data_IF_607525094349
#
_entry.id   IF_607525094349
#
_cell.length_a   1.000
_cell.length_b   1.000
_cell.length_c   1.000
_cell.angle_alpha   90.00
_cell.angle_beta   90.00
_cell.angle_gamma   90.00
#
_symmetry.space_group_name_H-M   'P 1'
#
loop_
_entity.id
_entity.type
_entity.pdbx_description
1 polymer ?
#
# COMPACT_ATOMS: atom_id res chain seq x y z
N UNK A 1 -11.04 -70.14 -18.67
CA UNK A 1 -11.43 -69.43 -18.19
C UNK A 1 -10.55 -67.79 -18.55
N UNK A 2 -11.43 -67.25 -19.14
CA UNK A 2 -10.97 -66.14 -19.52
C UNK A 2 -11.94 -64.98 -19.03
N UNK A 3 -10.76 -64.29 -17.68
CA UNK A 3 -11.82 -62.78 -17.00
C UNK A 3 -11.04 -61.76 -18.07
N UNK A 4 -12.51 -61.46 -18.58
CA UNK A 4 -12.62 -59.78 -18.54
C UNK A 4 -12.95 -58.82 -17.29
N UNK A 5 -11.73 -58.27 -17.70
CA UNK A 5 -11.91 -57.00 -16.12
C UNK A 5 -12.62 -55.66 -17.08
N UNK A 6 -13.88 -55.33 -16.68
CA UNK A 6 -14.51 -54.34 -17.19
C UNK A 6 -14.04 -53.10 -16.10
N UNK A 7 -13.25 -52.03 -16.86
CA UNK A 7 -12.85 -50.90 -16.65
C UNK A 7 -13.98 -49.79 -16.47
N UNK A 8 -14.49 -49.53 -15.30
CA UNK A 8 -15.67 -48.68 -14.86
C UNK A 8 -15.20 -47.34 -14.53
N UNK A 9 -14.68 -46.44 -16.25
CA UNK A 9 -14.57 -44.91 -15.60
C UNK A 9 -15.94 -44.11 -14.76
N UNK A 10 -15.46 -43.99 -13.79
CA UNK A 10 -16.43 -43.45 -12.76
C UNK A 10 -15.98 -41.77 -13.10
N UNK A 11 -16.84 -41.01 -14.29
CA UNK A 11 -16.91 -39.71 -14.28
C UNK A 11 -17.13 -39.46 -13.31
N UNK A 12 -16.63 -38.77 -12.42
CA UNK A 12 -16.57 -37.40 -11.45
C UNK A 12 -16.88 -36.08 -11.94
N UNK A 13 -18.10 -35.64 -12.11
CA UNK A 13 -18.88 -34.96 -12.40
C UNK A 13 -18.21 -33.71 -11.45
N UNK A 14 -17.35 -32.89 -11.92
CA UNK A 14 -16.78 -31.45 -11.55
C UNK A 14 -17.82 -30.71 -11.13
N UNK A 15 -18.96 -30.17 -9.74
CA UNK A 15 -19.91 -29.36 -9.97
C UNK A 15 -19.44 -27.91 -10.91
N UNK A 16 -19.45 -27.37 -12.08
CA UNK A 16 -19.23 -26.26 -12.10
C UNK A 16 -19.93 -25.50 -11.70
N UNK A 17 -19.85 -24.65 -10.64
CA UNK A 17 -21.11 -23.71 -10.37
C UNK A 17 -20.98 -22.49 -11.93
N UNK A 18 -21.85 -22.54 -12.46
CA UNK A 18 -22.08 -21.14 -13.30
C UNK A 18 -22.30 -19.89 -12.40
N UNK A 19 -21.91 -18.86 -12.58
CA UNK A 19 -22.11 -17.88 -12.43
C UNK A 19 -23.04 -17.18 -13.52
N UNK A 20 -24.30 -16.40 -12.43
CA UNK A 20 -25.06 -15.77 -13.61
C UNK A 20 -24.28 -14.14 -13.99
N UNK A 21 -24.62 -13.56 -15.04
CA UNK A 21 -23.94 -12.25 -15.35
C UNK A 21 -24.66 -11.39 -14.13
N UNK A 22 -25.84 -11.33 -13.67
CA UNK A 22 -26.34 -10.51 -12.44
C UNK A 22 -25.10 -10.73 -11.36
N UNK A 23 -25.18 -11.41 -11.00
CA UNK A 23 -24.09 -12.00 -9.56
C UNK A 23 -22.63 -11.37 -10.01
N UNK A 24 -22.02 -11.71 -11.27
CA UNK A 24 -20.88 -11.11 -11.64
C UNK A 24 -20.87 -9.33 -11.72
N UNK A 25 -22.25 -9.02 -12.17
CA UNK A 25 -22.62 -7.46 -12.13
C UNK A 25 -22.72 -7.50 -10.01
N UNK A 26 -23.40 -8.12 -9.44
CA UNK A 26 -23.07 -7.65 -8.19
C UNK A 26 -21.90 -7.29 -7.33
N UNK A 27 -21.17 -8.76 -7.77
CA UNK A 27 -19.84 -9.01 -7.19
C UNK A 27 -18.48 -7.67 -7.37
N UNK A 28 -18.98 -7.05 -8.76
CA UNK A 28 -18.10 -6.20 -8.76
C UNK A 28 -18.53 -4.90 -8.58
N UNK A 29 -20.05 -4.45 -8.07
CA UNK A 29 -20.29 -3.20 -7.88
C UNK A 29 -20.01 -3.13 -6.09
N UNK A 30 -20.04 -4.75 -5.20
CA UNK A 30 -19.90 -5.30 -3.82
C UNK A 30 -18.12 -4.63 -3.84
N UNK A 31 -17.26 -4.70 -4.65
CA UNK A 31 -15.79 -4.31 -4.64
C UNK A 31 -15.53 -2.92 -4.87
N UNK A 32 -16.48 -2.61 -5.50
CA UNK A 32 -16.21 -0.68 -6.03
C UNK A 32 -17.16 -0.16 -4.60
N UNK A 33 -17.98 -0.52 -3.76
CA UNK A 33 -18.26 -0.50 -2.51
C UNK A 33 -17.64 -0.55 -1.34
N UNK A 34 -16.85 -1.39 -1.23
CA UNK A 34 -15.47 -1.55 -0.37
C UNK A 34 -14.56 -0.75 -0.63
N UNK A 35 -14.12 0.02 -1.57
CA UNK A 35 -13.20 0.71 -2.10
C UNK A 35 -14.00 2.10 -1.57
N UNK A 36 -15.32 2.46 -1.96
CA UNK A 36 -15.76 3.88 -1.68
C UNK A 36 -15.84 4.28 -0.14
N UNK A 37 -16.17 2.92 0.57
CA UNK A 37 -15.97 2.76 2.02
C UNK A 37 -15.07 3.29 2.90
N UNK A 38 -13.99 2.62 2.24
CA UNK A 38 -12.57 2.88 2.66
C UNK A 38 -11.88 4.50 2.33
N UNK A 39 -12.49 4.88 1.25
CA UNK A 39 -12.19 6.40 0.59
C UNK A 39 -13.11 7.45 1.94
N UNK A 40 -14.60 6.48 2.29
CA UNK A 40 -15.04 7.70 3.35
C UNK A 40 -13.88 7.55 4.72
N UNK A 41 -13.65 6.25 4.95
CA UNK A 41 -12.42 5.94 6.38
C UNK A 41 -11.64 6.93 6.12
N UNK A 42 -10.38 6.64 5.15
CA UNK A 42 -9.86 7.66 4.99
C UNK A 42 -9.92 9.28 4.96
N UNK A 43 -11.28 10.02 4.46
CA UNK A 43 -11.57 11.37 4.53
C UNK A 43 -12.41 11.13 5.74
N UNK A 44 -12.48 10.64 6.48
CA UNK A 44 -12.84 10.75 7.89
C UNK A 44 -11.89 10.79 9.38
N UNK A 45 -10.59 9.99 8.53
CA UNK A 45 -9.47 10.34 9.73
C UNK A 45 -8.99 11.31 9.28
N UNK A 46 -8.86 11.70 7.48
CA UNK A 46 -8.28 13.47 7.96
C UNK A 46 -8.95 14.39 8.94
N UNK A 47 -10.37 14.30 8.71
CA UNK A 47 -10.89 15.40 9.17
C UNK A 47 -10.64 14.84 10.94
N UNK A 48 -10.10 14.11 11.45
CA UNK A 48 -10.08 13.86 13.02
C UNK A 48 -8.78 14.13 13.34
N UNK A 49 -7.72 13.96 12.18
CA UNK A 49 -6.57 14.44 11.91
C UNK A 49 -5.91 15.95 12.02
N UNK A 50 -6.97 16.64 11.36
CA UNK A 50 -6.84 17.91 10.93
C UNK A 50 -8.37 18.78 11.81
N UNK A 51 -8.70 18.65 12.94
CA UNK A 51 -9.98 18.56 13.37
C UNK A 51 -9.69 20.12 13.63
N UNK A 52 -8.56 20.97 14.07
CA UNK A 52 -8.60 22.02 14.52
C UNK A 52 -8.41 23.00 13.32
N UNK A 53 -7.80 22.65 12.17
CA UNK A 53 -8.07 23.51 11.12
C UNK A 53 -8.89 23.39 9.67
N UNK A 54 -9.75 24.26 10.53
CA UNK A 54 -10.99 24.84 9.73
C UNK A 54 -10.87 25.01 8.23
N UNK A 55 -9.98 25.93 8.10
CA UNK A 55 -9.52 26.37 6.73
C UNK A 55 -9.53 25.00 5.95
N UNK A 56 -8.49 24.30 6.22
CA UNK A 56 -8.29 23.28 5.73
C UNK A 56 -9.46 22.08 5.22
N UNK A 57 -9.93 21.85 6.56
CA UNK A 57 -11.03 20.94 6.21
C UNK A 57 -11.96 21.69 5.05
N UNK A 58 -12.12 22.74 4.77
CA UNK A 58 -13.18 23.49 3.92
C UNK A 58 -12.48 22.98 2.60
N UNK A 59 -11.55 23.47 2.25
CA UNK A 59 -10.61 23.30 0.84
C UNK A 59 -10.66 21.68 0.90
N UNK A 60 -10.66 20.86 1.85
CA UNK A 60 -10.77 19.25 1.35
C UNK A 60 -12.23 19.14 0.96
N UNK A 61 -12.78 19.13 1.59
CA UNK A 61 -14.51 18.83 1.52
C UNK A 61 -14.41 19.71 -0.38
N UNK A 62 -14.25 20.72 -0.36
CA UNK A 62 -14.68 21.13 -2.13
C UNK A 62 -13.37 20.71 -3.00
N UNK A 63 -12.37 20.00 -2.46
CA UNK A 63 -11.58 18.99 -3.47
C UNK A 63 -12.13 17.62 -3.51
N UNK A 64 -12.91 16.72 -2.54
CA UNK A 64 -13.45 15.82 -2.61
C UNK A 64 -15.11 16.21 -3.24
N UNK A 65 -15.39 16.94 -3.28
CA UNK A 65 -17.05 17.19 -4.34
C UNK A 65 -16.43 17.36 -5.45
N UNK A 66 -15.36 18.26 -6.28
CA UNK A 66 -14.82 18.11 -7.33
C UNK A 66 -14.18 16.98 -7.67
N UNK A 67 -14.02 16.17 -6.98
CA UNK A 67 -13.68 14.97 -7.18
C UNK A 67 -14.16 13.92 -7.49
N UNK A 68 -15.74 13.70 -6.97
CA UNK A 68 -16.79 12.94 -7.18
C UNK A 68 -17.22 13.93 -8.78
N UNK A 69 -17.41 14.54 -8.98
CA UNK A 69 -17.89 15.53 -10.69
C UNK A 69 -16.55 14.74 -11.30
N UNK A 70 -15.62 14.78 -11.00
CA UNK A 70 -14.61 14.50 -12.17
C UNK A 70 -14.98 12.54 -12.25
N UNK A 71 -14.68 11.93 -11.57
CA UNK A 71 -15.05 10.55 -11.28
C UNK A 71 -16.43 10.35 -12.33
N UNK A 72 -17.57 10.96 -11.87
CA UNK A 72 -18.40 11.15 -12.97
C UNK A 72 -18.38 10.63 -14.20
N UNK A 73 -17.80 11.97 -14.58
CA UNK A 73 -17.54 12.65 -15.80
C UNK A 73 -16.63 11.75 -16.69
N UNK A 74 -15.09 11.22 -16.10
CA UNK A 74 -15.00 10.35 -16.36
C UNK A 74 -14.88 8.87 -16.21
N UNK A 75 -16.09 8.46 -16.21
CA UNK A 75 -17.35 7.26 -16.14
C UNK A 75 -18.38 7.89 -17.64
N UNK A 76 -18.49 8.35 -17.66
CA UNK A 76 -19.17 9.00 -18.76
C UNK A 76 -18.30 9.58 -20.21
N UNK A 77 -17.17 9.53 -19.79
CA UNK A 77 -15.82 9.98 -21.43
C UNK A 77 -15.82 8.61 -21.83
N UNK A 78 -15.21 7.41 -20.62
CA UNK A 78 -15.28 6.31 -20.99
C UNK A 78 -16.13 5.09 -21.70
N UNK A 79 -17.31 5.72 -21.17
CA UNK A 79 -18.41 4.96 -21.28
C UNK A 79 -19.87 5.87 -22.27
N UNK A 80 -19.30 6.12 -23.28
CA UNK A 80 -20.56 7.58 -23.88
C UNK A 80 -21.51 6.85 -24.19
N UNK A 81 -22.72 7.26 -24.00
CA UNK A 81 -24.23 6.50 -24.45
C UNK A 81 -24.30 6.45 -25.88
N UNK A 82 -23.34 6.56 -26.91
CA UNK A 82 -23.29 6.17 -28.04
C UNK A 82 -24.64 5.21 -28.50
N UNK A 83 -25.79 5.99 -29.66
CA UNK A 83 -26.98 5.35 -29.77
C UNK A 83 -27.03 4.38 -31.26
N UNK A 84 -25.88 4.06 -31.38
CA UNK A 84 -25.38 2.90 -32.39
C UNK A 84 -24.55 1.71 -31.34
N UNK A 85 -23.84 1.90 -30.57
CA UNK A 85 -23.24 1.29 -29.71
C UNK A 85 -23.57 0.65 -28.16
N UNK A 86 -23.59 -0.68 -28.62
CA UNK A 86 -24.58 -1.85 -27.50
C UNK A 86 -22.96 -2.34 -26.72
N UNK A 87 -22.89 -1.64 -25.23
CA UNK A 87 -21.51 -2.40 -24.55
C UNK A 87 -21.76 -3.69 -24.32
N UNK A 88 -22.71 -4.18 -24.24
CA UNK A 88 -23.29 -5.56 -23.90
C UNK A 88 -23.53 -5.80 -22.33
N UNK A 89 -23.64 -7.44 -22.05
CA UNK A 89 -23.90 -7.69 -20.85
C UNK A 89 -22.88 -7.58 -19.71
N UNK A 90 -21.67 -7.39 -19.99
CA UNK A 90 -20.35 -7.40 -19.24
C UNK A 90 -20.51 -5.81 -18.76
N UNK A 91 -21.08 -4.36 -19.33
CA UNK A 91 -20.88 -3.12 -19.37
C UNK A 91 -21.13 -2.61 -17.26
N UNK A 92 -22.08 -3.57 -16.88
CA UNK A 92 -21.90 -3.42 -15.52
C UNK A 92 -20.65 -3.27 -14.80
N UNK A 93 -19.84 -4.11 -15.37
CA UNK A 93 -18.46 -5.16 -14.67
C UNK A 93 -17.20 -3.85 -14.88
N UNK A 94 -17.16 -3.56 -16.18
CA UNK A 94 -16.25 -2.52 -16.67
C UNK A 94 -16.86 -1.18 -15.68
N UNK A 95 -17.76 -0.67 -15.59
CA UNK A 95 -18.17 1.05 -15.05
C UNK A 95 -17.66 0.54 -13.36
N UNK A 96 -17.88 -0.52 -13.23
CA UNK A 96 -17.41 -0.84 -11.72
C UNK A 96 -15.93 -0.58 -11.23
N UNK A 97 -15.55 -1.20 -12.24
CA UNK A 97 -14.27 -1.88 -12.05
C UNK A 97 -13.50 -0.40 -12.30
N UNK A 98 -13.69 0.27 -13.20
CA UNK A 98 -13.44 1.71 -13.64
C UNK A 98 -13.55 2.86 -12.55
N UNK A 99 -14.72 2.80 -12.02
CA UNK A 99 -15.08 3.34 -10.44
C UNK A 99 -13.98 3.27 -9.42
N UNK A 100 -13.90 1.97 -8.79
CA UNK A 100 -13.10 1.24 -8.38
C UNK A 100 -11.95 2.26 -8.29
N UNK A 101 -11.27 1.39 -9.60
CA UNK A 101 -9.68 2.21 -9.85
C UNK A 101 -9.37 3.75 -9.96
N UNK A 102 -9.98 4.71 -9.91
CA UNK A 102 -10.67 6.17 -9.92
C UNK A 102 -10.58 5.95 -8.25
N UNK A 103 -11.42 5.36 -7.54
CA UNK A 103 -11.48 5.88 -6.30
C UNK A 103 -10.00 4.93 -5.30
N UNK A 104 -9.57 3.52 -5.78
CA UNK A 104 -8.29 3.96 -5.26
C UNK A 104 -7.15 4.71 -5.93
N UNK A 105 -7.13 5.21 -6.80
CA UNK A 105 -6.51 6.71 -6.93
C UNK A 105 -6.72 7.72 -6.02
N UNK A 106 -7.90 7.89 -5.63
CA UNK A 106 -8.17 9.26 -4.66
C UNK A 106 -7.65 8.65 -3.36
N UNK A 107 -8.08 7.48 -3.40
CA UNK A 107 -7.67 6.73 -2.00
C UNK A 107 -5.85 7.25 -1.18
N UNK A 108 -4.89 7.03 -2.45
CA UNK A 108 -3.54 7.20 -2.17
C UNK A 108 -3.56 8.26 -2.50
N UNK A 109 -3.95 9.24 -2.98
CA UNK A 109 -3.42 10.77 -3.00
C UNK A 109 -4.33 11.22 -1.48
N UNK A 110 -5.47 10.51 -1.24
CA UNK A 110 -5.31 11.36 0.50
C UNK A 110 -4.88 10.83 1.50
N UNK A 111 -4.29 9.67 1.21
CA UNK A 111 -3.82 8.97 2.60
C UNK A 111 -2.48 9.62 2.66
N UNK A 112 -1.80 10.33 1.70
CA UNK A 112 -0.68 11.73 2.09
C UNK A 112 -0.79 12.00 3.45
N UNK A 113 -2.17 12.90 3.44
CA UNK A 113 -2.56 13.76 5.12
C UNK A 113 -2.62 12.47 6.03
N UNK A 114 -3.28 11.49 5.61
CA UNK A 114 -3.03 10.61 7.20
C UNK A 114 -1.94 10.24 7.79
N UNK A 115 -0.90 9.96 6.78
CA UNK A 115 0.70 9.84 6.77
C UNK A 115 1.25 10.82 7.36
N UNK A 116 1.50 11.40 6.59
CA UNK A 116 2.07 12.85 7.09
C UNK A 116 3.43 12.33 6.05
N UNK A 117 4.37 13.77 6.62
CA UNK A 117 5.84 13.72 5.89
C UNK A 117 6.80 14.05 6.91
N UNK A 118 8.27 13.86 6.11
CA UNK A 118 9.40 14.28 6.94
C UNK A 118 9.71 15.65 6.81
N UNK A 119 10.12 16.32 7.93
CA UNK A 119 10.88 17.53 7.69
C UNK A 119 11.42 17.60 6.71
N UNK A 120 11.42 19.05 5.67
CA UNK A 120 12.40 19.46 4.68
C UNK A 120 11.83 19.46 3.46
N UNK A 121 10.65 19.15 2.97
CA UNK A 121 10.08 19.59 1.86
C UNK A 121 8.88 20.66 1.60
N UNK A 122 9.66 21.76 0.98
CA UNK A 122 9.02 23.11 1.38
C UNK A 122 7.27 22.80 0.35
N UNK A 123 7.11 21.78 -0.88
CA UNK A 123 6.36 21.87 -1.51
C UNK A 123 4.88 20.73 -0.25
N UNK A 124 5.31 20.17 0.63
CA UNK A 124 4.07 19.59 1.36
C UNK A 124 2.66 20.57 1.53
N UNK A 125 2.77 21.63 1.68
CA UNK A 125 1.60 22.38 1.75
C UNK A 125 0.89 22.31 3.27
N UNK A 126 -0.50 21.79 3.37
CA UNK A 126 -1.00 21.02 4.28
C UNK A 126 -1.01 19.80 4.95
N UNK A 127 0.18 19.17 3.98
CA UNK A 127 0.24 17.43 5.00
C UNK A 127 0.82 17.89 6.33
N UNK A 128 0.95 17.25 7.44
CA UNK A 128 1.29 17.31 8.52
C UNK A 128 3.23 16.85 8.86
N UNK A 129 3.96 17.36 9.43
CA UNK A 129 5.09 16.67 9.58
C UNK A 129 4.82 15.49 11.04
N UNK A 130 5.66 14.71 10.67
CA UNK A 130 5.51 13.53 11.54
C UNK A 130 6.85 13.53 11.99
N UNK A 131 6.65 13.87 13.84
CA UNK A 131 7.36 14.01 14.81
C UNK A 131 8.69 13.30 14.57
N UNK A 132 10.07 14.10 14.92
CA UNK A 132 11.20 13.47 14.95
C UNK A 132 11.49 12.38 15.90
N UNK A 133 12.12 11.36 15.79
CA UNK A 133 12.26 10.61 17.27
C UNK A 133 13.79 11.02 17.77
N UNK A 134 13.83 11.34 18.91
CA UNK A 134 14.37 11.78 19.83
C UNK A 134 16.05 10.46 19.79
N UNK A 135 17.09 11.09 19.50
CA UNK A 135 17.98 10.44 19.50
C UNK A 135 18.35 9.42 20.42
N UNK A 136 17.71 9.56 21.86
CA UNK A 136 18.18 9.02 22.73
C UNK A 136 17.12 7.79 23.06
N UNK A 137 16.17 7.97 22.11
CA UNK A 137 15.23 6.71 22.11
C UNK A 137 14.80 5.82 20.88
N UNK A 138 16.32 6.30 20.12
CA UNK A 138 16.40 5.71 18.40
C UNK A 138 16.59 4.28 18.67
N UNK A 139 15.57 3.49 18.35
CA UNK A 139 16.02 1.60 18.30
C UNK A 139 16.66 1.63 16.64
N UNK A 140 17.60 0.86 16.96
CA UNK A 140 18.48 0.56 15.35
C UNK A 140 18.77 -1.23 15.08
N UNK A 141 18.08 -1.20 13.91
CA UNK A 141 18.42 -2.48 13.05
C UNK A 141 19.97 -2.71 13.05
N UNK A 142 20.15 -4.20 13.62
CA UNK A 142 21.18 -4.85 13.75
C UNK A 142 21.53 -5.64 12.29
N UNK A 143 22.62 -5.21 11.72
CA UNK A 143 23.44 -5.86 10.51
C UNK A 143 24.75 -6.89 11.03
N UNK A 144 23.94 -7.89 10.93
CA UNK A 144 24.55 -9.22 11.36
C UNK A 144 25.73 -9.40 10.25
N UNK A 145 26.66 -10.35 10.61
CA UNK A 145 27.98 -10.33 10.17
C UNK A 145 27.84 -11.14 8.62
N UNK A 146 26.74 -12.06 8.70
CA UNK A 146 26.47 -12.52 7.19
C UNK A 146 25.22 -11.69 6.41
N UNK A 147 25.56 -9.81 6.65
CA UNK A 147 24.86 -8.85 6.08
C UNK A 147 23.29 -8.69 6.32
N UNK A 148 22.71 -10.11 7.01
CA UNK A 148 21.12 -10.00 7.37
C UNK A 148 20.81 -8.70 8.33
N UNK A 149 19.50 -7.86 8.04
CA UNK A 149 18.93 -7.17 8.99
C UNK A 149 18.26 -7.30 9.85
N UNK A 150 18.00 -7.15 10.98
CA UNK A 150 17.30 -7.33 11.91
C UNK A 150 17.00 -6.52 12.93
N UNK A 151 15.74 -6.61 12.76
CA UNK A 151 15.52 -5.48 13.63
C UNK A 151 14.10 -5.84 14.48
N UNK A 152 13.79 -6.25 15.74
CA UNK A 152 12.77 -6.48 16.56
C UNK A 152 11.83 -5.27 17.88
N UNK A 153 10.80 -4.97 17.64
CA UNK A 153 10.00 -3.74 18.29
C UNK A 153 10.80 -4.10 19.79
N UNK A 154 11.31 -3.08 20.19
CA UNK A 154 11.31 -2.41 21.79
C UNK A 154 10.54 -1.49 22.40
N UNK A 155 9.64 -1.86 23.29
CA UNK A 155 8.32 -0.69 24.02
C UNK A 155 9.21 0.51 24.17
N UNK A 156 10.21 0.22 24.48
CA UNK A 156 11.49 1.14 24.84
C UNK A 156 12.27 2.26 23.86
N UNK A 157 11.98 1.86 22.60
CA UNK A 157 12.79 2.50 21.76
C UNK A 157 11.70 2.68 20.32
N UNK A 158 11.95 3.74 19.78
CA UNK A 158 11.15 3.80 19.01
C UNK A 158 12.05 4.02 17.34
N UNK A 159 11.25 3.63 16.74
CA UNK A 159 12.36 3.39 14.87
C UNK A 159 11.32 3.86 14.10
N UNK A 160 11.39 4.24 13.03
CA UNK A 160 10.59 4.80 11.89
C UNK A 160 11.67 4.63 11.04
N UNK A 161 11.84 3.49 10.07
CA UNK A 161 13.49 3.69 9.17
C UNK A 161 12.40 3.52 7.61
N UNK A 162 12.54 4.20 6.78
CA UNK A 162 12.22 4.30 5.42
C UNK A 162 13.45 4.00 4.54
N UNK A 163 12.86 2.83 3.41
CA UNK A 163 13.70 2.37 2.62
C UNK A 163 12.95 3.53 1.06
N UNK A 164 13.88 4.09 0.73
CA UNK A 164 14.10 4.78 -0.62
C UNK A 164 14.21 4.44 -1.89
N UNK A 165 13.91 4.67 -2.72
CA UNK A 165 14.14 3.80 -4.47
C UNK A 165 15.87 4.49 -4.78
N UNK A 166 15.96 5.75 -4.48
CA UNK A 166 17.16 6.57 -4.60
C UNK A 166 17.90 7.04 -3.47
N UNK A 167 18.83 7.28 -3.49
CA UNK A 167 19.74 8.26 -1.84
C UNK A 167 19.34 9.63 -1.70
N UNK A 168 17.80 9.87 -1.43
CA UNK A 168 17.09 10.62 -1.50
C UNK A 168 15.95 10.48 -0.35
N UNK A 169 15.56 11.32 0.30
CA UNK A 169 14.64 11.36 0.99
C UNK A 169 13.44 11.93 0.77
N UNK A 170 13.18 12.38 -0.48
CA UNK A 170 11.81 12.80 -1.19
C UNK A 170 11.74 11.56 -2.49
N UNK A 171 12.73 10.83 -2.32
CA UNK A 171 12.16 9.84 -3.31
C UNK A 171 11.05 8.61 -3.07
N UNK A 172 10.71 7.54 -3.90
CA UNK A 172 9.91 6.76 -3.72
C UNK A 172 9.94 6.08 -2.71
N UNK A 173 9.04 5.72 -1.65
CA UNK A 173 8.89 5.37 -0.86
C UNK A 173 9.09 3.65 -1.02
N UNK A 174 9.76 2.69 -0.61
CA UNK A 174 10.09 1.28 -1.48
C UNK A 174 9.58 0.57 -0.18
N UNK A 175 10.40 0.97 0.94
CA UNK A 175 9.58 0.17 2.22
C UNK A 175 9.52 0.62 3.36
N UNK A 176 8.69 0.36 4.36
CA UNK A 176 8.48 0.81 6.34
C UNK A 176 9.07 -0.15 6.86
N UNK A 177 9.98 0.44 7.72
CA UNK A 177 9.77 -0.70 8.74
C UNK A 177 9.26 0.51 10.59
N UNK A 178 8.05 0.44 10.89
CA UNK A 178 7.89 1.79 12.27
C UNK A 178 7.21 0.63 12.78
N UNK A 179 7.64 1.11 14.58
CA UNK A 179 6.80 0.80 15.52
C UNK A 179 5.34 1.21 15.92
N UNK A 180 5.01 2.48 14.82
CA UNK A 180 3.80 3.25 15.19
C UNK A 180 2.82 2.51 14.46
N UNK A 181 2.02 1.85 15.00
CA UNK A 181 0.56 1.43 13.75
C UNK A 181 -0.31 2.21 13.10
N UNK A 182 -0.25 3.49 12.82
CA UNK A 182 -0.52 4.59 12.25
C UNK A 182 -0.14 4.44 11.30
N UNK A 183 1.54 4.51 11.13
CA UNK A 183 2.02 4.03 9.79
C UNK A 183 2.36 2.71 8.87
N UNK A 184 1.90 1.77 9.49
CA UNK A 184 2.26 0.41 9.91
C UNK A 184 0.63 -0.13 8.76
N UNK A 185 -0.42 -0.06 9.70
CA UNK A 185 -1.51 -0.55 9.14
C UNK A 185 -2.06 0.58 7.80
N UNK A 186 -2.52 -0.54 6.91
CA UNK A 186 -2.65 -0.27 5.71
C UNK A 186 -2.02 0.39 4.85
N UNK A 187 -0.63 -0.11 5.29
CA UNK A 187 0.00 0.92 4.24
C UNK A 187 -0.04 2.59 4.01
N UNK A 188 0.25 3.45 4.83
CA UNK A 188 -0.59 4.69 4.36
C UNK A 188 0.91 5.22 3.67
N UNK A 189 2.29 5.04 3.59
CA UNK A 189 2.86 5.90 3.07
C UNK A 189 3.05 5.06 1.61
N UNK A 190 1.88 4.35 1.09
CA UNK A 190 2.19 3.56 0.17
C UNK A 190 3.45 2.59 -0.42
N UNK A 191 4.09 2.39 0.33
CA UNK A 191 5.51 2.00 0.20
C UNK A 191 5.32 0.37 -0.88
N UNK A 192 6.09 0.43 -1.88
CA UNK A 192 5.62 -0.84 -3.12
C UNK A 192 5.83 -2.11 -2.08
N UNK A 193 7.16 -2.77 -0.84
CA UNK A 193 6.73 -3.46 -1.01
C UNK A 193 6.61 -3.79 0.71
N UNK A 194 5.62 -2.77 1.11
CA UNK A 194 4.54 -2.90 2.13
C UNK A 194 5.25 -1.91 3.57
N UNK A 195 4.87 -1.77 4.52
CA UNK A 195 5.14 -1.26 5.52
C UNK A 195 5.03 -2.11 6.76
N UNK A 196 5.63 -2.58 7.86
CA UNK A 196 5.81 -3.83 8.92
C UNK A 196 6.50 -3.04 10.49
N UNK A 197 5.88 -3.63 11.41
CA UNK A 197 6.34 -3.01 12.37
C UNK A 197 8.24 -3.26 12.88
N UNK A 198 8.67 -4.62 12.29
CA UNK A 198 9.94 -4.69 12.32
C UNK A 198 10.17 -5.70 11.19
N UNK A 199 11.36 -6.30 11.35
CA UNK A 199 11.49 -7.80 10.19
C UNK A 199 11.45 -8.94 10.40
N UNK A 200 10.68 -9.52 12.41
CA UNK A 200 9.86 -10.00 12.62
C UNK A 200 8.32 -10.69 11.57
N UNK A 201 7.81 -9.14 11.37
CA UNK A 201 6.44 -9.26 10.45
C UNK A 201 6.69 -9.54 8.98
N UNK A 202 7.95 -9.76 8.50
CA UNK A 202 7.95 -9.50 6.94
C UNK A 202 7.64 -10.85 6.32
N UNK A 203 6.51 -11.37 6.07
CA UNK A 203 6.68 -12.49 5.59
C UNK A 203 6.88 -12.48 4.10
N UNK A 204 8.03 -13.41 3.60
CA UNK A 204 8.28 -13.54 2.80
C UNK A 204 9.43 -12.90 1.96
N UNK A 205 9.28 -11.73 2.43
CA UNK A 205 10.63 -11.05 2.15
C UNK A 205 11.62 -10.47 3.42
N UNK A 206 12.68 -10.86 2.82
CA UNK A 206 14.19 -10.29 3.97
C UNK A 206 15.33 -8.99 3.20
N UNK A 207 15.85 -8.67 4.25
CA UNK A 207 16.65 -7.07 4.29
C UNK A 207 18.33 -7.94 4.17
N UNK A 208 18.59 -7.62 2.99
CA UNK A 208 20.46 -7.77 3.30
C UNK A 208 21.29 -6.56 2.98
N UNK A 209 22.17 -6.24 3.97
CA UNK A 209 23.07 -5.19 3.35
C UNK A 209 24.09 -5.70 2.60
N UNK A 210 23.90 -4.69 1.66
CA UNK A 210 25.14 -4.68 0.28
C UNK A 210 26.49 -4.01 0.56
N UNK A 211 25.99 -2.39 0.79
CA UNK A 211 26.85 -1.61 0.84
C UNK A 211 27.08 -0.29 1.77
N UNK A 212 27.51 0.39 2.53
CA UNK A 212 27.45 2.24 3.30
C UNK A 212 27.78 3.02 1.54
N UNK A 213 26.86 3.94 1.32
CA UNK A 213 27.36 5.11 0.43
C UNK A 213 26.97 6.30 1.32
N UNK A 214 27.84 7.10 1.69
CA UNK A 214 27.57 8.61 2.02
C UNK A 214 27.02 8.05 3.38
N UNK A 215 25.56 8.67 3.63
CA UNK A 215 24.30 8.70 4.82
C UNK A 215 23.52 7.62 4.75
N UNK A 216 23.74 6.63 3.73
CA UNK A 216 22.76 5.71 3.22
C UNK A 216 23.38 4.40 3.23
N UNK A 217 22.61 3.49 3.31
CA UNK A 217 23.17 1.52 3.48
C UNK A 217 22.56 1.48 2.14
N UNK A 218 22.77 0.51 1.14
CA UNK A 218 22.25 -0.29 0.31
C UNK A 218 21.88 -1.82 0.47
N UNK A 219 20.18 -1.25 0.33
CA UNK A 219 20.04 -2.94 1.16
C UNK A 219 18.99 -3.22 -0.06
N UNK A 220 19.55 -5.04 -0.03
CA UNK A 220 18.38 -5.76 -0.79
C UNK A 220 17.76 -6.32 -0.75
N UNK A 221 16.16 -6.12 -1.25
CA UNK A 221 15.07 -7.09 -0.92
C UNK A 221 14.53 -8.27 -1.53
N UNK A 222 15.03 -8.91 -0.33
CA UNK A 222 15.30 -10.84 -1.14
C UNK A 222 13.80 -11.14 -1.04
N UNK A 223 13.11 -11.87 -1.72
CA UNK A 223 11.89 -12.85 -1.75
C UNK A 223 12.18 -14.14 -2.16
N UNK A 224 11.83 -15.09 -1.56
CA UNK A 224 12.84 -16.42 -1.46
C UNK A 224 14.25 -17.04 -1.42
N UNK A 225 14.44 -15.95 -1.27
CA UNK A 225 16.56 -15.92 -1.44
C UNK A 225 16.33 -15.36 -2.67
N UNK A 226 15.85 -14.63 -3.37
CA UNK A 226 16.22 -13.71 -4.47
C UNK A 226 15.91 -12.55 -4.49
N UNK A 227 16.98 -12.13 -5.29
CA UNK A 227 16.66 -10.64 -5.35
C UNK A 227 15.67 -9.59 -6.07
N UNK A 228 14.50 -9.11 -5.55
CA UNK A 228 13.61 -8.28 -5.82
C UNK A 228 13.72 -6.85 -6.10
N UNK A 229 14.49 -5.86 -5.83
CA UNK A 229 15.01 -4.72 -5.88
C UNK A 229 15.90 -4.19 -4.88
N UNK A 230 16.42 -3.48 -4.86
CA UNK A 230 16.96 -2.52 -3.85
C UNK A 230 16.70 -1.46 -3.31
N UNK A 231 17.05 -1.04 -2.08
CA UNK A 231 16.56 -0.02 -1.48
C UNK A 231 17.95 0.75 -0.47
N UNK A 232 17.35 2.45 -0.51
CA UNK A 232 18.28 2.92 0.11
C UNK A 232 17.76 3.65 1.48
N UNK A 233 18.74 2.91 2.59
CA UNK A 233 18.02 3.15 4.06
C UNK A 233 19.11 3.88 4.79
N UNK A 234 18.32 5.31 5.40
CA UNK A 234 19.52 6.07 6.10
C UNK A 234 20.20 5.58 7.42
N UNK A 235 21.20 5.29 7.32
CA UNK A 235 22.69 5.01 7.73
C UNK A 235 22.56 4.91 9.25
N UNK A 236 21.94 5.95 9.82
CA UNK A 236 21.70 6.73 11.35
C UNK A 236 20.85 5.51 12.00
N UNK A 237 19.88 4.56 11.30
CA UNK A 237 18.97 3.21 12.01
C UNK A 237 19.75 2.25 12.06
N UNK A 238 21.14 1.91 11.72
CA UNK A 238 22.04 0.55 11.57
C UNK A 238 22.68 1.07 12.63
N UNK A 239 23.33 -0.41 13.07
CA UNK A 239 24.57 -0.82 13.92
C UNK A 239 24.70 -2.19 13.19
N UNK A 240 26.08 -2.07 13.35
CA UNK A 240 26.61 -3.32 12.96
C UNK A 240 26.82 -4.14 14.06
N UNK A 241 26.47 -5.97 14.12
CA UNK A 241 27.02 -6.56 15.58
C UNK A 241 27.93 -6.31 15.10
N UNK A 242 28.69 -5.83 16.69
CA UNK A 242 30.32 -6.50 17.48
C UNK A 242 30.53 -7.54 17.20
N UNK A 243 31.95 -7.83 16.70
CA UNK A 243 32.42 -8.79 17.04
C UNK A 243 32.75 -8.53 18.25
#
# INVERSE_FOLDING_TARGET
MKKTYAFLILISSFTSFSQTQTEMNQQAYDEFNKSDKKLNEVYSKIKSIYKTDTLFLQKLKSSQLAWIQFRDAELEMKFPPYTNKNYGSIHPICRAQFLQELTEKRIKTLQNWVAGTEEGDACNGSIKIIEQIDPRYMGKATIEENGSIWLTGNMKRDHRIFGYKHKDLHSEKMILLSIFTNEVENNPFNCKYGAYYDTSGMDNINLKYISTEDNFIKVAILKNKEKLDEVYMLKKWFEFENK
#
